data_IF_400003804283
#
_entry.id   IF_400003804283
#
_cell.length_a   1.000
_cell.length_b   1.000
_cell.length_c   1.000
_cell.angle_alpha   90.00
_cell.angle_beta   90.00
_cell.angle_gamma   90.00
#
_symmetry.space_group_name_H-M   'P 1'
#
loop_
_entity.id
_entity.type
_entity.pdbx_description
1 polymer ?
#
# COMPACT_ATOMS: atom_id res chain seq x y z
N UNK A 1 20.87 5.84 15.55
CA UNK A 1 21.99 4.94 15.72
C UNK A 1 22.28 4.43 16.96
N UNK A 2 22.11 5.64 18.23
CA UNK A 2 22.33 4.90 19.74
C UNK A 2 20.54 3.75 20.23
N UNK A 3 20.18 4.10 19.76
CA UNK A 3 18.62 3.43 19.86
C UNK A 3 18.91 2.01 19.33
N UNK A 4 19.15 1.63 18.20
CA UNK A 4 19.29 0.50 17.61
C UNK A 4 20.31 -0.36 18.20
N UNK A 5 21.87 0.79 18.50
CA UNK A 5 22.59 -0.08 19.65
C UNK A 5 22.46 -0.61 21.05
N UNK A 6 21.20 0.36 21.55
CA UNK A 6 20.29 -0.27 22.43
C UNK A 6 19.66 -1.30 22.84
N UNK A 7 18.91 -1.46 21.36
CA UNK A 7 18.33 -2.34 21.03
C UNK A 7 19.16 -4.06 20.74
N UNK A 8 20.12 -3.87 20.41
CA UNK A 8 20.81 -4.83 20.02
C UNK A 8 21.65 -5.21 21.22
N UNK A 9 21.92 -4.28 21.78
CA UNK A 9 23.09 -4.77 23.25
C UNK A 9 22.90 -5.93 24.02
N UNK A 10 21.68 -6.20 23.87
CA UNK A 10 21.04 -7.67 24.60
C UNK A 10 21.60 -8.71 24.35
N UNK A 11 22.91 -9.42 24.15
CA UNK A 11 23.45 -10.94 24.20
C UNK A 11 23.01 -11.29 23.18
N UNK A 12 21.98 -11.14 22.27
CA UNK A 12 20.96 -12.12 20.94
C UNK A 12 19.97 -11.89 21.23
N UNK A 13 19.28 -12.15 22.34
CA UNK A 13 17.70 -11.84 23.30
C UNK A 13 16.91 -10.34 23.02
N UNK A 14 17.21 -10.30 21.74
CA UNK A 14 15.27 -9.02 22.04
C UNK A 14 14.62 -9.33 22.42
N UNK A 15 14.24 -8.42 23.06
CA UNK A 15 12.53 -8.70 23.61
C UNK A 15 11.64 -8.20 22.73
N UNK A 16 10.45 -8.60 22.65
CA UNK A 16 9.50 -8.14 21.82
C UNK A 16 9.02 -6.84 22.09
N UNK A 17 8.79 -6.48 22.84
CA UNK A 17 8.59 -5.50 23.29
C UNK A 17 9.38 -3.74 23.36
N UNK A 18 10.33 -3.97 23.20
CA UNK A 18 11.53 -3.53 23.08
C UNK A 18 11.64 -2.85 21.65
N UNK A 19 11.09 -4.36 21.01
CA UNK A 19 11.26 -4.15 19.04
C UNK A 19 10.49 -3.62 19.13
N UNK A 20 8.99 -4.23 19.15
CA UNK A 20 7.91 -3.23 19.01
C UNK A 20 8.05 -1.35 19.31
N UNK A 21 8.39 -1.05 20.40
CA UNK A 21 8.51 0.15 20.75
C UNK A 21 9.24 1.37 19.57
N UNK A 22 10.41 0.22 19.81
CA UNK A 22 11.69 0.76 18.52
C UNK A 22 10.59 0.98 17.29
N UNK A 23 9.73 0.46 16.43
CA UNK A 23 9.40 0.16 15.38
C UNK A 23 8.21 1.42 15.69
N UNK A 24 7.42 1.41 16.28
CA UNK A 24 6.22 2.52 16.49
C UNK A 24 7.21 4.00 16.69
N UNK A 25 8.18 3.93 17.65
CA UNK A 25 9.04 4.99 17.50
C UNK A 25 9.63 5.88 16.16
N UNK A 26 10.30 4.96 15.23
CA UNK A 26 10.86 5.26 14.24
C UNK A 26 10.40 5.26 12.96
N UNK A 27 9.41 3.82 13.03
CA UNK A 27 9.00 4.12 11.90
C UNK A 27 7.46 4.74 11.62
N UNK A 28 6.59 5.43 10.46
CA UNK A 28 5.05 5.37 10.31
C UNK A 28 5.03 4.17 10.22
N UNK A 29 3.27 4.69 10.34
CA UNK A 29 2.25 3.56 9.67
C UNK A 29 2.16 3.02 8.37
N UNK A 30 2.12 1.83 7.78
CA UNK A 30 2.56 1.86 6.17
C UNK A 30 1.38 2.41 5.68
N UNK A 31 1.41 3.00 4.56
CA UNK A 31 0.17 3.25 3.63
C UNK A 31 0.11 5.21 3.87
N UNK A 32 0.59 5.54 4.99
CA UNK A 32 0.48 6.89 5.25
C UNK A 32 1.24 7.75 4.15
N UNK A 33 1.60 6.87 3.83
CA UNK A 33 2.64 7.95 2.33
C UNK A 33 1.84 7.75 0.72
N UNK A 34 0.53 7.65 1.02
CA UNK A 34 -0.76 7.31 -0.03
C UNK A 34 -1.44 8.51 0.06
N UNK A 35 -1.59 10.07 -0.63
CA UNK A 35 -2.68 10.10 -0.90
C UNK A 35 -4.12 9.33 -1.48
N UNK A 36 -5.35 9.73 -1.23
CA UNK A 36 -6.59 9.06 -2.31
C UNK A 36 -6.27 9.33 -3.44
N UNK A 37 -6.41 8.87 -4.47
CA UNK A 37 -6.59 8.79 -5.66
C UNK A 37 -7.51 8.00 -6.48
N UNK A 38 -7.92 8.27 -7.96
CA UNK A 38 -8.69 7.77 -8.54
C UNK A 38 -8.01 7.66 -10.37
N UNK A 39 -8.03 6.43 -10.80
CA UNK A 39 -7.68 7.03 -12.34
C UNK A 39 -8.66 7.76 -13.33
N UNK A 40 -7.96 8.48 -14.09
CA UNK A 40 -7.94 9.25 -14.60
C UNK A 40 -9.58 8.98 -15.96
N UNK A 41 -8.73 7.44 -16.28
CA UNK A 41 -9.56 6.64 -17.53
C UNK A 41 -10.56 6.01 -16.99
N UNK A 42 -10.63 5.72 -15.74
CA UNK A 42 -11.57 5.00 -14.95
C UNK A 42 -13.02 4.98 -15.58
N UNK A 43 -13.58 4.31 -16.09
CA UNK A 43 -14.90 4.04 -16.18
C UNK A 43 -15.97 2.77 -15.79
N UNK A 44 -16.77 3.01 -14.50
CA UNK A 44 -17.74 1.96 -14.36
C UNK A 44 -18.53 1.22 -14.97
N UNK A 45 -19.03 2.12 -16.25
CA UNK A 45 -19.71 1.74 -17.46
C UNK A 45 -19.07 1.12 -18.82
N UNK A 46 -18.02 0.95 -18.22
CA UNK A 46 -17.20 0.36 -19.80
C UNK A 46 -17.73 -0.39 -20.57
N UNK A 47 -18.62 -0.26 -21.66
CA UNK A 47 -18.84 -0.99 -22.53
C UNK A 47 -18.46 -1.86 -23.63
N UNK A 48 -17.28 -1.50 -23.64
CA UNK A 48 -15.96 -2.21 -24.07
C UNK A 48 -16.30 -3.99 -24.01
N UNK A 49 -16.60 -4.31 -22.49
CA UNK A 49 -16.96 -5.58 -22.42
C UNK A 49 -17.96 -6.49 -23.08
N UNK A 50 -18.92 -5.54 -23.67
CA UNK A 50 -20.16 -6.32 -24.46
C UNK A 50 -19.63 -6.73 -25.21
N UNK A 51 -18.68 -6.25 -26.13
CA UNK A 51 -18.55 -7.29 -27.21
C UNK A 51 -17.49 -8.54 -26.71
N UNK A 52 -17.42 -8.93 -25.48
CA UNK A 52 -17.08 -10.14 -25.15
C UNK A 52 -17.95 -11.42 -25.31
N UNK A 53 -17.77 -12.31 -26.32
CA UNK A 53 -19.06 -13.27 -27.10
C UNK A 53 -19.04 -14.43 -25.70
N UNK A 54 -18.24 -14.49 -24.65
CA UNK A 54 -18.56 -15.21 -23.48
C UNK A 54 -19.01 -14.92 -22.60
N UNK A 55 -20.06 -14.92 -21.57
CA UNK A 55 -21.08 -14.09 -20.80
C UNK A 55 -19.59 -14.60 -19.39
N UNK A 56 -19.14 -15.97 -19.30
CA UNK A 56 -18.03 -15.87 -18.16
C UNK A 56 -16.78 -15.44 -18.37
N UNK A 57 -16.82 -15.04 -19.28
CA UNK A 57 -15.22 -13.97 -19.84
C UNK A 57 -16.00 -12.57 -18.96
N UNK A 58 -17.05 -12.04 -20.19
CA UNK A 58 -17.15 -10.96 -19.94
C UNK A 58 -17.82 -10.79 -18.49
N UNK A 59 -18.26 -11.25 -17.79
CA UNK A 59 -18.39 -11.00 -16.13
C UNK A 59 -17.10 -10.71 -15.37
N UNK A 60 -16.09 -11.57 -15.91
CA UNK A 60 -14.72 -11.75 -15.16
C UNK A 60 -13.90 -10.77 -15.66
N UNK A 61 -14.26 -9.85 -16.78
CA UNK A 61 -13.39 -8.79 -17.10
C UNK A 61 -14.24 -7.51 -16.59
N UNK A 62 -15.41 -7.34 -16.42
CA UNK A 62 -16.24 -6.76 -15.26
C UNK A 62 -15.53 -6.64 -14.03
N UNK A 63 -15.69 -7.46 -13.24
CA UNK A 63 -15.49 -8.03 -12.05
C UNK A 63 -13.43 -7.68 -11.94
N UNK A 64 -12.79 -7.90 -12.80
CA UNK A 64 -11.18 -7.31 -12.97
C UNK A 64 -11.07 -6.12 -12.87
N UNK A 65 -11.80 -5.37 -14.24
CA UNK A 65 -12.02 -3.70 -14.38
C UNK A 65 -12.61 -2.90 -12.88
N UNK A 66 -13.52 -3.72 -12.16
CA UNK A 66 -14.23 -2.77 -10.63
C UNK A 66 -12.95 -3.04 -9.38
N UNK A 67 -11.40 -3.47 -9.88
CA UNK A 67 -10.49 -3.58 -8.85
C UNK A 67 -9.59 -2.91 -9.37
N UNK A 68 -9.61 -2.38 -10.35
CA UNK A 68 -8.67 -1.15 -11.23
C UNK A 68 -8.66 0.11 -10.37
N UNK A 69 -9.57 0.77 -9.86
CA UNK A 69 -9.18 1.59 -8.96
C UNK A 69 -8.86 1.71 -7.57
N UNK A 70 -8.87 0.43 -7.48
CA UNK A 70 -8.73 0.15 -5.71
C UNK A 70 -6.76 0.20 -5.88
N UNK A 71 -6.49 0.34 -7.12
CA UNK A 71 -4.46 0.01 -7.40
C UNK A 71 -4.07 1.40 -7.77
N UNK A 72 -4.87 2.54 -7.68
CA UNK A 72 -4.64 3.39 -7.94
C UNK A 72 -3.27 4.62 -6.79
N UNK A 73 -1.93 4.94 -6.85
CA UNK A 73 -0.99 5.19 -6.00
C UNK A 73 -0.78 6.25 -6.32
N UNK A 74 -0.82 7.46 -5.34
CA UNK A 74 -0.23 8.89 -5.63
C UNK A 74 0.62 9.01 -4.73
N UNK A 75 1.71 9.40 -4.20
CA UNK A 75 2.55 9.66 -3.42
C UNK A 75 2.40 10.99 -3.01
N UNK A 76 2.01 10.96 -1.55
CA UNK A 76 1.58 12.44 -1.11
C UNK A 76 2.95 13.55 -1.20
N UNK A 77 3.10 14.51 -1.65
CA UNK A 77 3.58 15.54 -1.64
C UNK A 77 4.17 16.07 -0.23
N UNK A 78 3.35 15.91 0.78
CA UNK A 78 3.87 16.13 1.94
C UNK A 78 4.24 14.96 2.74
N UNK A 79 4.76 14.01 2.35
CA UNK A 79 5.79 13.15 2.67
C UNK A 79 7.16 13.21 2.34
N UNK A 80 8.07 13.33 3.22
CA UNK A 80 9.05 13.10 3.32
C UNK A 80 9.34 11.99 3.23
N UNK A 81 10.12 11.31 2.32
CA UNK A 81 11.26 10.46 1.97
C UNK A 81 12.07 10.67 3.40
N UNK A 82 12.32 10.27 4.11
CA UNK A 82 12.72 10.06 5.08
C UNK A 82 14.17 9.07 4.33
N UNK A 83 15.30 10.23 4.67
CA UNK A 83 16.43 10.19 3.55
C UNK A 83 17.49 8.98 5.23
N UNK A 84 17.54 7.78 4.50
CA UNK A 84 17.95 7.00 5.84
C UNK A 84 19.40 7.09 4.95
#
# INVERSE_FOLDING_TARGET
LHDWQALISCGGQIDEGALRHFVESHFDEPGGELDACQPSDFDPECGKFETINCPSYRQWAKELHRKWPTLCRKVSMHFQFVHI
#
